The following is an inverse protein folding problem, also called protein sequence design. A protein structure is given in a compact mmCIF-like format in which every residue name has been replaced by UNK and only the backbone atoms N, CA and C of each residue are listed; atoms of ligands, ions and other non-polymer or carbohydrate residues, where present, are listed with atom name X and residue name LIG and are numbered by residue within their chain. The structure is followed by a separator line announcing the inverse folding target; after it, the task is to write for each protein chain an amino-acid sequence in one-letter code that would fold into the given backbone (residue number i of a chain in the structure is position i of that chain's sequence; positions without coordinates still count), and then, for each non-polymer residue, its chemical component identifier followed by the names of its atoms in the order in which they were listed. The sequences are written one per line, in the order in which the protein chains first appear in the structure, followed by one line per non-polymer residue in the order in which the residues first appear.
data_IF_878799592296
#
_entry.id   IF_878799592296
#
_cell.length_a   1.000
_cell.length_b   1.000
_cell.length_c   1.000
_cell.angle_alpha   90.00
_cell.angle_beta   90.00
_cell.angle_gamma   90.00
#
_symmetry.space_group_name_H-M   'P 1'
#
loop_
_entity.id
_entity.type
_entity.pdbx_description
1 polymer ?
#
# COMPACT_ATOMS: atom_id res chain seq x y z
N UNK A 1 -25.82 0.99 10.43
CA UNK A 1 -24.98 1.00 9.38
C UNK A 1 -25.44 -0.03 8.40
N UNK A 2 -25.63 0.54 7.32
CA UNK A 2 -26.86 -0.79 6.37
C UNK A 2 -26.00 -1.66 5.95
N UNK A 3 -26.19 -2.99 5.40
CA UNK A 3 -25.48 -3.89 4.99
C UNK A 3 -25.34 -3.76 3.65
N UNK A 4 -25.38 -2.39 3.43
CA UNK A 4 -24.55 -2.10 1.64
C UNK A 4 -23.20 -3.19 1.77
N UNK A 5 -23.25 -3.57 0.49
CA UNK A 5 -22.38 -4.79 0.37
C UNK A 5 -20.97 -3.72 -0.15
N UNK A 6 -20.15 -4.18 0.85
CA UNK A 6 -18.82 -3.23 1.33
C UNK A 6 -17.78 -3.07 -0.13
N UNK A 7 -18.01 -4.19 -0.91
CA UNK A 7 -17.34 -4.65 -1.88
C UNK A 7 -17.63 -3.55 -2.57
N UNK A 8 -19.02 -3.50 -3.03
CA UNK A 8 -19.46 -2.63 -4.35
C UNK A 8 -19.00 -1.36 -4.10
N UNK A 9 -18.88 -0.53 -2.98
CA UNK A 9 -18.73 0.27 -2.73
C UNK A 9 -17.21 0.82 -2.36
N UNK A 10 -16.55 -0.40 -2.55
CA UNK A 10 -15.00 -0.13 -1.85
C UNK A 10 -14.44 -0.09 -3.75
N UNK A 11 -15.29 -0.61 -4.58
CA UNK A 11 -14.70 -0.27 -6.21
C UNK A 11 -15.19 0.99 -6.39
N UNK A 12 -15.53 1.54 -5.85
CA UNK A 12 -16.03 3.10 -6.03
C UNK A 12 -14.98 4.24 -5.72
N UNK A 13 -14.48 3.91 -4.87
CA UNK A 13 -13.67 4.57 -3.72
C UNK A 13 -12.17 4.45 -4.37
N UNK A 14 -11.58 5.19 -5.20
CA UNK A 14 -10.34 4.96 -6.08
C UNK A 14 -9.38 5.11 -4.71
N UNK A 15 -8.12 4.36 -5.26
CA UNK A 15 -6.71 4.72 -4.63
C UNK A 15 -6.42 5.75 -3.82
N UNK A 16 -6.40 7.21 -5.37
CA UNK A 16 -5.93 8.29 -4.92
C UNK A 16 -6.72 9.30 -4.00
N UNK A 17 -8.56 8.83 -3.98
CA UNK A 17 -9.25 9.49 -3.29
C UNK A 17 -9.09 8.90 -1.27
N UNK A 18 -8.50 7.56 -1.16
CA UNK A 18 -8.51 6.95 -0.11
C UNK A 18 -7.09 7.48 0.46
N UNK A 19 -5.94 8.56 0.15
CA UNK A 19 -4.64 8.47 -0.48
C UNK A 19 -5.03 9.92 0.32
N UNK A 20 -5.99 10.91 -0.54
CA UNK A 20 -6.45 12.28 0.26
C UNK A 20 -6.88 12.04 1.36
N UNK A 21 -7.84 10.92 1.68
CA UNK A 21 -8.76 11.36 3.05
C UNK A 21 -7.83 10.94 4.28
N UNK A 22 -6.29 10.25 3.72
CA UNK A 22 -5.75 9.92 4.64
C UNK A 22 -4.47 11.50 5.16
N UNK A 23 -4.63 12.06 4.01
CA UNK A 23 -3.71 13.70 3.94
C UNK A 23 -4.43 14.28 4.45
N UNK A 24 -5.71 14.75 4.42
CA UNK A 24 -7.02 15.22 4.84
C UNK A 24 -7.20 15.27 6.01
N UNK A 25 -7.17 13.86 6.89
CA UNK A 25 -6.49 13.53 8.31
C UNK A 25 -5.63 13.56 9.18
N UNK A 26 -4.70 13.56 8.63
CA UNK A 26 -3.15 14.32 8.83
C UNK A 26 -3.28 15.56 8.98
N UNK A 27 -3.71 16.54 7.81
CA UNK A 27 -3.73 18.39 8.23
C UNK A 27 -4.74 18.38 9.11
N UNK A 28 -5.75 17.72 9.56
CA UNK A 28 -6.87 17.79 10.71
C UNK A 28 -6.23 17.81 11.90
N UNK A 29 -5.28 16.70 12.26
CA UNK A 29 -4.84 16.42 13.19
C UNK A 29 -3.10 17.34 13.66
N UNK A 30 -2.65 17.73 12.61
CA UNK A 30 -1.53 18.49 12.83
C UNK A 30 -2.10 19.83 13.32
N UNK A 31 -3.14 20.11 13.51
CA UNK A 31 -3.52 21.73 14.00
C UNK A 31 -4.25 21.07 15.44
N UNK A 32 -4.30 20.16 15.84
CA UNK A 32 -5.34 19.96 16.93
C UNK A 32 -3.41 20.29 18.25
N UNK A 33 -4.38 20.89 19.53
CA UNK A 33 -3.41 21.25 20.38
C UNK A 33 -2.93 20.61 21.23
N UNK A 34 -3.12 19.23 21.52
CA UNK A 34 -3.11 18.00 22.14
C UNK A 34 -2.42 16.52 21.28
N UNK A 35 -2.21 16.85 20.23
CA UNK A 35 -0.91 15.88 19.06
C UNK A 35 0.00 17.01 18.70
N UNK A 36 1.13 15.70 19.28
CA UNK A 36 2.58 16.28 18.58
C UNK A 36 2.40 16.12 17.00
N UNK A 37 2.23 17.01 16.41
CA UNK A 37 2.65 16.94 14.86
C UNK A 37 3.53 16.33 14.17
N UNK A 38 4.71 16.16 14.85
CA UNK A 38 6.15 15.34 14.55
C UNK A 38 5.67 14.16 14.68
N UNK A 39 4.74 13.64 15.50
CA UNK A 39 4.80 12.36 15.50
C UNK A 39 3.37 11.75 15.02
N UNK A 40 2.61 12.07 14.12
CA UNK A 40 1.72 11.24 13.44
C UNK A 40 2.24 10.40 12.64
N UNK A 41 1.37 9.09 12.56
CA UNK A 41 2.25 7.86 11.88
C UNK A 41 0.40 7.31 11.18
N UNK A 42 1.09 7.03 10.19
CA UNK A 42 -0.02 6.42 9.24
C UNK A 42 0.30 4.61 9.07
N UNK A 43 -0.31 3.67 9.66
CA UNK A 43 -0.75 2.70 9.38
C UNK A 43 -1.97 1.90 8.38
N UNK A 44 -2.08 1.10 7.55
CA UNK A 44 -2.81 0.44 6.58
C UNK A 44 -2.66 -0.44 6.84
N UNK A 45 -3.89 -1.56 6.56
CA UNK A 45 -3.74 -3.11 6.59
C UNK A 45 -4.16 -3.16 5.23
N UNK A 46 -3.93 -4.67 4.49
CA UNK A 46 -4.31 -4.68 2.99
C UNK A 46 -4.65 -3.85 1.98
N UNK A 47 -6.28 -3.58 1.80
CA UNK A 47 -6.31 -2.18 1.09
C UNK A 47 -5.65 -0.75 1.39
N UNK A 48 -5.72 -0.48 3.06
CA UNK A 48 -5.46 0.50 3.40
C UNK A 48 -3.79 0.30 3.67
N UNK A 49 -3.01 -0.39 3.51
CA UNK A 49 -2.17 -0.53 3.33
C UNK A 49 -1.53 0.22 1.93
N UNK A 50 -2.33 0.40 1.23
CA UNK A 50 -2.27 1.91 -0.41
C UNK A 50 -1.91 3.08 0.00
N UNK A 51 -3.12 3.52 0.55
CA UNK A 51 -2.86 4.83 1.14
C UNK A 51 -2.04 5.69 1.69
N UNK A 52 -2.13 4.78 3.36
CA UNK A 52 -0.06 4.47 3.65
C UNK A 52 0.57 4.45 3.32
N UNK A 53 0.73 3.53 2.16
CA UNK A 53 2.14 3.96 1.41
C UNK A 53 1.99 5.77 0.11
N UNK A 54 0.98 5.79 -0.26
CA UNK A 54 0.91 6.55 -1.40
C UNK A 54 0.64 7.89 -0.92
N UNK A 55 0.48 8.55 0.61
CA UNK A 55 0.87 9.39 1.31
C UNK A 55 1.98 9.71 1.49
N UNK A 56 2.93 9.02 1.32
CA UNK A 56 4.57 9.37 1.68
C UNK A 56 5.10 10.23 0.41
N UNK A 57 4.39 10.10 -0.82
CA UNK A 57 4.69 10.97 -1.59
C UNK A 57 4.66 12.37 -2.07
N UNK A 58 5.14 13.30 -2.31
CA UNK A 58 5.20 14.55 -2.69
C UNK A 58 3.91 15.16 -3.12
N UNK A 59 4.30 14.28 -4.42
CA UNK A 59 2.98 15.01 -5.38
C UNK A 59 1.96 14.43 -4.51
N UNK A 60 1.23 13.62 -3.64
CA UNK A 60 -0.12 13.38 -3.48
C UNK A 60 -0.09 14.80 -2.17
N UNK A 61 1.19 15.29 -1.50
CA UNK A 61 0.61 15.46 -0.35
C UNK A 61 0.43 17.66 -0.89
N UNK A 62 1.30 17.64 -1.67
CA UNK A 62 1.35 18.79 -2.62
C UNK A 62 -0.30 18.91 -3.23
N UNK A 63 -1.27 18.25 -3.81
CA UNK A 63 -2.08 17.97 -4.54
C UNK A 63 -3.33 17.98 -3.50
N UNK A 64 -3.08 18.01 -2.21
CA UNK A 64 -4.33 17.92 -1.21
C UNK A 64 -3.83 19.48 -0.30
N UNK A 65 -2.71 19.60 -0.82
CA UNK A 65 -2.18 20.87 0.46
C UNK A 65 -2.55 20.90 1.68
N UNK A 66 -1.40 19.87 2.19
CA UNK A 66 -1.79 19.16 3.74
C UNK A 66 -1.00 20.68 4.52
N UNK A 67 -0.82 21.59 4.07
CA UNK A 67 -0.39 22.92 4.93
C UNK A 67 1.19 22.81 5.72
N UNK A 68 2.35 21.85 5.13
CA UNK A 68 3.42 21.32 5.10
C UNK A 68 3.61 20.27 6.53
N UNK A 69 2.22 20.04 7.22
CA UNK A 69 1.87 19.05 7.66
C UNK A 69 2.88 17.47 7.03
N UNK A 70 3.59 16.39 7.36
CA UNK A 70 3.94 15.57 7.01
C UNK A 70 3.54 14.43 7.93
N UNK A 71 3.50 12.88 7.77
CA UNK A 71 3.63 12.34 8.34
C UNK A 71 5.07 11.48 8.91
N UNK A 72 5.36 11.40 10.41
CA UNK A 72 6.47 10.70 10.68
C UNK A 72 7.03 9.30 10.08
N UNK A 73 5.99 8.54 9.41
CA UNK A 73 6.44 7.46 9.20
C UNK A 73 5.25 6.73 8.24
N UNK A 74 5.54 6.20 7.44
CA UNK A 74 4.53 4.84 7.16
C UNK A 74 4.37 3.35 7.03
N UNK A 75 3.42 2.74 7.33
CA UNK A 75 3.84 1.59 8.18
C UNK A 75 2.44 0.89 6.98
N UNK A 76 2.55 0.39 5.91
CA UNK A 76 2.43 -0.59 4.79
C UNK A 76 1.87 -1.88 5.55
N UNK A 77 1.23 -2.36 5.78
CA UNK A 77 0.70 -3.77 6.24
C UNK A 77 0.09 -4.69 4.97
N UNK A 78 0.91 -5.99 4.61
CA UNK A 78 0.30 -6.71 3.46
C UNK A 78 -0.42 -5.56 2.47
N UNK A 79 0.28 -4.74 2.15
CA UNK A 79 -0.14 -3.75 0.91
C UNK A 79 -0.81 -4.13 -0.39
N UNK A 80 -1.97 -3.89 -0.78
CA UNK A 80 -2.75 -4.64 -1.89
C UNK A 80 -1.82 -4.09 -3.08
N UNK A 81 -0.76 -3.01 -3.25
CA UNK A 81 -0.59 -2.33 -4.65
C UNK A 81 0.55 -2.83 -4.89
N UNK A 82 1.36 -3.83 -4.57
CA UNK A 82 2.39 -4.23 -5.31
C UNK A 82 2.46 -4.66 -6.27
N UNK A 83 1.20 -5.61 -6.74
CA UNK A 83 1.16 -6.46 -8.18
C UNK A 83 0.63 -5.08 -8.77
N UNK A 84 -0.33 -4.17 -8.80
CA UNK A 84 -0.58 -3.36 -9.50
C UNK A 84 -0.14 -1.95 -8.72
N UNK A 85 1.07 -1.29 -8.85
CA UNK A 85 1.88 -0.24 -8.37
C UNK A 85 2.22 0.83 -9.55
N UNK A 86 1.48 2.28 -8.74
CA UNK A 86 1.95 3.23 -9.17
C UNK A 86 3.43 4.19 -8.48
N UNK A 87 4.20 4.19 -9.27
CA UNK A 87 5.51 4.47 -9.08
C UNK A 87 5.53 6.28 -8.98
N UNK A 88 5.95 6.44 -7.87
CA UNK A 88 6.66 7.77 -7.81
C UNK A 88 7.83 8.05 -9.03
N UNK A 89 7.98 9.25 -9.50
CA UNK A 89 9.12 9.47 -10.40
C UNK A 89 10.58 8.99 -9.27
N UNK A 90 11.65 8.16 -10.16
CA UNK A 90 12.68 7.94 -8.75
C UNK A 90 13.86 9.43 -8.71
N UNK A 91 13.05 10.34 -9.03
CA UNK A 91 14.06 11.75 -8.61
C UNK A 91 13.07 12.11 -7.50
N UNK A 92 11.43 11.55 -7.24
CA UNK A 92 11.54 12.16 -5.52
C UNK A 92 11.65 10.99 -4.63
N UNK A 93 11.58 11.44 -3.45
CA UNK A 93 11.46 11.06 -2.25
C UNK A 93 10.70 10.94 -1.43
N UNK A 94 10.52 9.81 -1.02
CA UNK A 94 9.27 9.64 0.31
C UNK A 94 9.96 10.89 1.52
N UNK A 95 8.78 11.21 1.76
CA UNK A 95 8.48 12.32 2.97
C UNK A 95 8.93 12.27 4.23
N UNK A 96 8.80 10.54 4.27
CA UNK A 96 9.04 10.06 5.60
C UNK A 96 9.74 8.56 5.44
N UNK A 97 10.03 7.67 6.87
CA UNK A 97 10.75 6.52 6.08
C UNK A 97 9.47 5.47 5.97
N UNK A 98 9.39 4.64 5.28
CA UNK A 98 8.72 3.60 5.05
C UNK A 98 9.09 2.56 6.11
N UNK A 99 7.74 1.88 6.53
CA UNK A 99 8.24 0.09 7.28
C UNK A 99 7.25 -0.76 6.25
N UNK A 100 7.21 -2.03 5.70
CA UNK A 100 6.78 -2.57 5.05
C UNK A 100 6.85 -3.93 6.09
N UNK A 101 5.56 -4.29 6.63
CA UNK A 101 4.78 -5.66 7.01
C UNK A 101 4.02 -6.56 6.47
N UNK A 102 4.97 -7.83 6.04
CA UNK A 102 4.69 -8.84 5.19
C UNK A 102 4.75 -10.23 5.65
N UNK A 103 3.74 -10.88 5.22
CA UNK A 103 3.71 -11.96 5.05
C UNK A 103 4.08 -13.30 4.80
N UNK A 104 4.86 -14.08 4.86
CA UNK A 104 5.23 -15.29 4.16
C UNK A 104 4.66 -15.63 3.45
N UNK A 105 3.49 -16.37 3.67
CA UNK A 105 2.61 -17.44 3.14
C UNK A 105 1.69 -16.75 2.13
N UNK A 106 1.44 -15.56 2.29
CA UNK A 106 0.89 -14.89 0.87
C UNK A 106 1.10 -15.41 -0.68
N UNK A 107 2.31 -16.04 -0.59
CA UNK A 107 3.07 -15.86 -2.00
C UNK A 107 2.56 -17.55 -2.51
N UNK A 108 1.28 -18.39 -1.41
CA UNK A 108 0.89 -19.51 -2.10
C UNK A 108 -0.34 -19.72 -2.81
N UNK A 109 -1.55 -18.50 -2.31
CA UNK A 109 -2.32 -18.45 -2.53
C UNK A 109 -3.09 -16.84 -3.01
N UNK A 110 -2.88 -15.99 -2.00
CA UNK A 110 -3.11 -14.51 -2.59
C UNK A 110 -2.63 -13.43 -3.17
N UNK A 111 -1.25 -12.76 -3.13
CA UNK A 111 -0.64 -12.17 -3.10
C UNK A 111 1.01 -12.61 -3.82
N UNK A 112 1.86 -12.23 -4.13
CA UNK A 112 3.43 -11.94 -4.61
C UNK A 112 3.88 -11.39 -3.35
N UNK A 113 4.40 -11.92 -2.73
CA UNK A 113 5.07 -11.14 -1.57
C UNK A 113 6.66 -10.56 -1.81
N UNK A 114 7.18 -11.34 -3.44
CA UNK A 114 8.01 -11.21 -3.92
C UNK A 114 8.16 -9.93 -4.85
N UNK A 115 6.81 -9.81 -5.03
CA UNK A 115 6.60 -8.36 -5.87
C UNK A 115 7.01 -7.19 -4.98
N UNK A 116 6.23 -7.13 -3.93
CA UNK A 116 6.50 -6.04 -2.77
C UNK A 116 7.81 -6.49 -2.40
N UNK A 117 8.48 -7.06 -1.96
CA UNK A 117 10.15 -7.15 -1.45
C UNK A 117 10.87 -6.42 -2.94
N UNK A 118 10.82 -6.86 -3.87
CA UNK A 118 11.41 -6.01 -5.09
C UNK A 118 10.84 -4.77 -4.80
N UNK A 119 10.21 -4.12 -5.43
CA UNK A 119 9.43 -3.08 -5.32
C UNK A 119 10.30 -2.08 -3.97
N UNK A 120 10.00 -2.73 -2.75
CA UNK A 120 10.77 -2.28 -1.70
C UNK A 120 12.21 -1.82 -1.78
N UNK A 121 12.51 -2.95 -2.07
CA UNK A 121 14.17 -2.75 -2.65
C UNK A 121 14.69 -1.85 -3.62
N UNK A 122 13.77 -1.65 -4.90
CA UNK A 122 13.86 -0.67 -6.03
C UNK A 122 13.86 0.81 -5.59
N UNK A 123 12.71 1.20 -4.52
CA UNK A 123 12.42 1.74 -3.82
C UNK A 123 14.04 2.81 -2.64
N UNK A 124 14.36 1.50 -1.60
CA UNK A 124 15.92 1.40 -1.41
C UNK A 124 16.90 1.87 -2.27
N UNK A 125 16.86 1.65 -3.32
CA UNK A 125 18.07 1.59 -4.22
C UNK A 125 17.99 3.24 -4.68
N UNK A 126 16.78 3.68 -4.75
CA UNK A 126 16.88 4.80 -5.16
C UNK A 126 17.32 5.75 -4.00
N UNK A 127 17.33 5.02 -3.21
CA UNK A 127 17.70 6.20 -1.54
C UNK A 127 16.56 6.45 -0.58
N UNK A 128 15.56 5.56 -0.97
CA UNK A 128 14.71 6.50 0.29
C UNK A 128 14.45 5.37 1.40
N UNK A 129 14.58 6.01 2.96
CA UNK A 129 14.17 4.76 4.20
C UNK A 129 13.32 3.87 3.59
N UNK A 130 13.30 2.71 3.35
CA UNK A 130 12.90 1.79 3.60
C UNK A 130 13.50 0.77 4.04
N UNK A 131 12.32 0.11 5.23
CA UNK A 131 12.52 -0.83 6.08
C UNK A 131 11.39 -1.96 5.52
N UNK A 132 12.03 -3.43 5.55
CA UNK A 132 10.88 -4.07 5.39
C UNK A 132 10.88 -5.65 6.42
N UNK A 133 9.99 -5.90 6.63
CA UNK A 133 10.04 -7.43 7.35
C UNK A 133 9.09 -8.59 7.03
N UNK A 134 9.18 -9.69 6.76
CA UNK A 134 8.89 -11.02 6.83
C UNK A 134 8.20 -11.78 8.12
N UNK A 135 6.88 -12.04 8.10
CA UNK A 135 6.56 -12.64 9.41
C UNK A 135 6.63 -13.99 8.86
N UNK A 136 6.71 -15.06 9.76
CA UNK A 136 6.95 -16.32 9.19
C UNK A 136 5.84 -17.32 9.71
N UNK A 137 5.37 -18.18 8.75
CA UNK A 137 3.63 -18.59 9.32
C UNK A 137 2.60 -18.06 9.17
N UNK A 138 2.51 -16.72 8.52
CA UNK A 138 1.48 -15.79 8.37
C UNK A 138 0.72 -15.63 7.25
N UNK A 139 -0.21 -15.28 6.80
CA UNK A 139 -1.22 -15.52 5.71
C UNK A 139 -1.61 -13.84 5.72
N UNK A 140 -2.43 -13.58 4.63
CA UNK A 140 -3.01 -12.13 4.86
C UNK A 140 -3.84 -11.50 6.40
N UNK A 141 -3.81 -10.18 6.97
CA UNK A 141 -4.35 -9.95 8.14
C UNK A 141 -4.27 -10.98 9.16
N UNK A 142 -2.50 -11.06 9.37
CA UNK A 142 -2.26 -12.44 10.42
C UNK A 142 -2.76 -11.24 11.93
N UNK A 143 -2.59 -9.96 11.73
CA UNK A 143 -2.04 -8.91 13.07
C UNK A 143 -3.30 -8.75 13.76
N UNK A 144 -5.04 -9.66 13.00
CA UNK A 144 -6.10 -10.02 13.61
C UNK A 144 -6.60 -11.49 14.51
N UNK A 145 -5.11 -11.62 15.54
CA UNK A 145 -4.93 -12.17 16.59
C UNK A 145 -4.99 -13.66 16.17
N UNK A 146 -4.30 -14.63 15.23
CA UNK A 146 -3.87 -15.46 15.37
C UNK A 146 -5.27 -16.63 14.67
N UNK A 147 -6.55 -16.40 14.49
CA UNK A 147 -6.85 -17.11 14.56
C UNK A 147 -7.18 -17.42 12.39
N UNK A 148 -6.99 -18.41 11.78
CA UNK A 148 -6.64 -18.87 10.56
C UNK A 148 -8.36 -19.19 9.88
N UNK A 149 -8.57 -18.99 8.43
CA UNK A 149 -9.61 -18.72 8.02
C UNK A 149 -9.47 -19.14 6.60
N UNK A 150 -10.46 -19.28 5.12
CA UNK A 150 -10.22 -19.72 4.12
C UNK A 150 -11.67 -19.19 3.96
N UNK A 151 -11.30 -17.73 2.44
CA UNK A 151 -12.08 -17.16 1.68
C UNK A 151 -12.14 -18.30 0.24
N UNK A 152 -12.74 -19.02 -0.13
CA UNK A 152 -13.24 -19.71 -1.10
C UNK A 152 -13.05 -18.92 -2.53
N UNK A 153 -13.57 -17.30 -2.48
CA UNK A 153 -13.26 -16.52 -3.67
C UNK A 153 -13.16 -15.01 -3.28
N UNK A 154 -11.90 -15.01 -3.05
CA UNK A 154 -10.63 -14.29 -3.17
C UNK A 154 -10.38 -13.39 -4.53
N UNK A 155 -10.75 -12.05 -4.33
CA UNK A 155 -10.44 -11.22 -5.75
C UNK A 155 -9.02 -10.79 -5.46
N UNK A 156 -8.13 -10.98 -6.36
CA UNK A 156 -6.46 -11.20 -5.69
C UNK A 156 -5.74 -10.70 -7.23
N UNK A 157 -4.78 -10.00 -7.06
CA UNK A 157 -4.13 -9.11 -7.70
C UNK A 157 -2.86 -10.03 -8.03
N UNK A 158 -3.03 -11.22 -7.15
CA UNK A 158 -1.36 -12.49 -7.68
C UNK A 158 -0.93 -12.41 -9.37
N UNK A 159 -2.19 -12.95 -9.70
CA UNK A 159 -1.50 -12.75 -11.16
C UNK A 159 -0.82 -11.38 -12.06
N UNK A 160 -1.34 -10.61 -11.18
CA UNK A 160 -0.74 -8.92 -12.56
C UNK A 160 0.30 -8.80 -11.77
N UNK A 161 1.24 -7.75 -12.75
CA UNK A 161 2.27 -7.38 -12.37
C UNK A 161 2.50 -6.09 -12.99
N UNK A 162 1.97 -5.48 -13.43
CA UNK A 162 1.23 -3.88 -13.56
C UNK A 162 2.04 -2.52 -12.81
N UNK A 163 3.23 -1.92 -13.83
CA UNK A 163 3.36 -0.62 -13.10
C UNK A 163 2.93 0.59 -13.86
N UNK A 164 2.80 1.91 -13.05
CA UNK A 164 2.37 2.96 -13.54
C UNK A 164 3.36 4.16 -12.93
N UNK A 165 4.39 4.34 -13.76
CA UNK A 165 5.23 6.04 -13.57
C UNK A 165 4.32 7.03 -13.61
N UNK A 166 4.11 7.41 -12.21
CA UNK A 166 3.56 9.00 -12.36
C UNK A 166 4.48 9.86 -12.21
N UNK A 167 4.79 11.31 -13.29
CA UNK A 167 5.38 11.83 -13.18
C UNK A 167 4.71 13.13 -12.31
N UNK A 168 5.82 14.19 -12.04
CA UNK A 168 4.93 15.10 -11.42
C UNK A 168 4.49 16.62 -11.97
N UNK A 169 4.59 15.95 -13.17
CA UNK A 169 4.64 16.90 -14.22
C UNK A 169 2.52 16.83 -14.55
N UNK A 170 1.92 18.07 -13.67
CA UNK A 170 0.36 18.32 -13.84
C UNK A 170 -0.17 18.26 -15.32
N UNK A 171 -0.81 17.78 -15.35
CA UNK A 171 -1.93 17.60 -16.77
C UNK A 171 -1.45 16.64 -18.14
N UNK A 172 -0.23 15.85 -17.76
CA UNK A 172 0.01 14.90 -18.10
C UNK A 172 -0.69 13.34 -18.20
N UNK A 173 -1.82 13.11 -18.53
CA UNK A 173 -2.78 12.08 -18.47
C UNK A 173 -1.42 10.76 -18.03
N UNK A 174 -2.03 9.68 -17.90
CA UNK A 174 -1.34 8.18 -18.08
C UNK A 174 -0.05 8.49 -18.47
N UNK A 175 1.07 8.80 -17.53
CA UNK A 175 2.17 8.97 -18.26
C UNK A 175 2.79 7.99 -19.22
N UNK A 176 3.84 8.17 -20.38
CA UNK A 176 4.09 7.24 -21.12
C UNK A 176 4.69 5.96 -20.72
N UNK A 177 4.39 5.83 -19.44
CA UNK A 177 5.52 4.57 -18.83
C UNK A 177 4.74 3.52 -18.13
N UNK A 178 3.49 3.13 -18.54
CA UNK A 178 2.41 2.37 -17.79
C UNK A 178 2.90 1.18 -18.55
N UNK A 179 3.56 -0.18 -17.89
CA UNK A 179 3.68 -1.06 -18.50
C UNK A 179 3.13 -2.27 -17.41
N UNK A 180 2.74 -3.75 -18.30
CA UNK A 180 2.30 -4.98 -18.22
C UNK A 180 3.93 -5.63 -18.25
N UNK A 181 4.69 -5.61 -17.14
CA UNK A 181 5.76 -6.48 -16.60
C UNK A 181 6.13 -7.74 -17.08
N UNK A 182 4.80 -8.69 -17.42
CA UNK A 182 4.47 -10.02 -17.19
C UNK A 182 4.67 -10.31 -18.34
N UNK A 183 3.63 -9.09 -19.53
CA UNK A 183 3.79 -9.45 -20.52
C UNK A 183 5.08 -8.72 -21.53
N UNK A 184 5.89 -7.94 -20.90
CA UNK A 184 6.41 -6.93 -21.33
C UNK A 184 6.65 -6.04 -22.59
N UNK A 185 5.16 -5.24 -22.09
CA UNK A 185 4.05 -4.80 -22.45
C UNK A 185 3.86 -3.30 -22.29
N UNK A 186 4.18 -2.25 -23.19
CA UNK A 186 3.93 -0.85 -22.78
C UNK A 186 2.49 -0.58 -23.03
N UNK A 187 1.58 -0.21 -22.36
CA UNK A 187 0.34 0.60 -21.94
C UNK A 187 0.23 2.23 -22.04
N UNK A 188 -0.47 2.05 -23.02
CA UNK A 188 -0.25 4.09 -23.55
C UNK A 188 -1.81 4.47 -23.46
N UNK A 189 -2.63 3.97 -22.96
CA UNK A 189 -3.84 4.62 -22.68
C UNK A 189 -4.52 4.41 -21.72
N UNK A 190 -5.26 5.01 -21.18
CA UNK A 190 -5.85 4.74 -19.77
C UNK A 190 -7.09 3.37 -19.77
N UNK A 191 -7.46 3.16 -21.24
CA UNK A 191 -8.42 2.37 -21.13
C UNK A 191 -7.47 0.88 -21.40
N UNK A 192 -6.23 1.17 -21.85
CA UNK A 192 -5.22 -0.47 -21.83
C UNK A 192 -4.61 -0.55 -20.40
N UNK A 193 -4.58 0.13 -19.54
CA UNK A 193 -4.33 0.29 -18.20
C UNK A 193 -5.79 -0.24 -17.38
N UNK A 194 -6.35 -0.06 -17.16
CA UNK A 194 -7.59 -0.57 -17.12
C UNK A 194 -8.17 -2.22 -17.84
N UNK A 195 -7.56 -2.54 -19.20
CA UNK A 195 -8.23 -3.66 -20.06
C UNK A 195 -6.88 -4.76 -19.27
N UNK A 196 -5.90 -4.29 -18.90
CA UNK A 196 -4.69 -4.91 -18.21
C UNK A 196 -5.04 -4.74 -16.65
N UNK A 197 -5.32 -4.37 -15.95
CA UNK A 197 -5.65 -4.66 -14.76
C UNK A 197 -7.35 -5.60 -14.49
N UNK A 198 -8.39 -5.36 -15.18
CA UNK A 198 -9.26 -6.40 -15.29
C UNK A 198 -9.01 -7.59 -15.74
N UNK A 199 -7.79 -7.81 -17.02
CA UNK A 199 -7.72 -9.25 -17.22
C UNK A 199 -6.20 -10.17 -16.82
N UNK A 200 -5.58 -9.13 -15.63
CA UNK A 200 -4.82 -9.55 -14.57
C UNK A 200 -5.38 -10.11 -12.89
N UNK A 201 -6.73 -9.33 -12.83
CA UNK A 201 -7.30 -9.90 -11.63
C UNK A 201 -8.06 -10.88 -11.59
N UNK A 202 -7.57 -12.27 -10.82
CA UNK A 202 -8.01 -13.53 -10.42
C UNK A 202 -9.40 -13.87 -9.43
N UNK A 203 -10.13 -14.88 -9.02
CA UNK A 203 -10.76 -15.06 -8.25
C UNK A 203 -9.73 -16.21 -7.47
N UNK A 204 -9.07 -16.29 -6.46
CA UNK A 204 -8.35 -17.16 -5.45
C UNK A 204 -9.00 -17.64 -4.19
N UNK A 205 -8.66 -18.61 -3.90
CA UNK A 205 -8.75 -19.22 -2.56
C UNK A 205 -7.40 -18.39 -1.70
N UNK A 206 -7.97 -17.37 -0.55
CA UNK A 206 -6.81 -17.03 0.46
C UNK A 206 -7.45 -17.32 1.65
N UNK A 207 -6.39 -17.93 1.91
CA UNK A 207 -5.70 -18.19 4.03
C UNK A 207 -5.72 -16.70 4.08
N UNK A 208 -6.17 -16.48 5.39
CA UNK A 208 -6.05 -15.56 6.41
C UNK A 208 -5.75 -15.68 7.68
N UNK A 209 -4.97 -14.98 8.41
CA UNK A 209 -4.50 -15.09 9.70
C UNK A 209 -3.16 -15.83 9.94
N UNK A 210 -2.85 -16.21 11.48
CA UNK A 210 -1.62 -16.53 11.11
C UNK A 210 -1.15 -16.55 12.58
N UNK A 211 -0.31 -16.71 13.20
CA UNK A 211 0.68 -17.28 14.51
C UNK A 211 0.11 -15.83 15.65
N UNK A 212 -0.33 -16.10 16.92
CA UNK A 212 -0.46 -14.81 17.68
C UNK A 212 0.59 -14.74 18.20
N UNK A 213 1.68 -14.78 18.45
CA UNK A 213 2.73 -14.41 18.28
C UNK A 213 3.32 -13.63 17.64
N UNK A 214 2.99 -13.71 15.76
CA UNK A 214 3.95 -12.87 14.96
C UNK A 214 2.58 -11.61 15.12
N UNK A 215 1.46 -11.84 15.51
CA UNK A 215 0.42 -10.90 15.59
C UNK A 215 1.11 -9.32 17.24
N UNK A 216 1.68 -9.97 18.40
CA UNK A 216 2.53 -9.44 18.91
C UNK A 216 3.53 -8.76 18.47
N UNK A 217 4.39 -9.42 17.44
CA UNK A 217 5.78 -9.31 16.67
C UNK A 217 5.48 -8.18 16.09
N UNK A 218 4.41 -7.93 15.39
CA UNK A 218 4.62 -7.16 14.24
C UNK A 218 3.81 -5.58 15.44
N UNK A 219 3.46 -6.02 16.02
CA UNK A 219 2.77 -4.68 17.17
C UNK A 219 4.20 -3.92 17.68
N UNK A 220 5.60 -4.81 18.19
CA UNK A 220 6.52 -4.68 18.65
C UNK A 220 7.16 -3.45 17.47
N UNK A 221 7.14 -4.81 17.08
CA UNK A 221 8.15 -4.08 15.63
C UNK A 221 7.61 -2.60 15.24
N UNK A 222 7.00 -2.03 14.61
CA UNK A 222 5.42 -0.84 14.60
C UNK A 222 5.70 0.11 15.63
N UNK A 223 5.91 -0.26 17.33
CA UNK A 223 5.86 0.59 18.07
C UNK A 223 7.85 1.07 18.60
N UNK A 224 8.43 -0.16 17.92
CA UNK A 224 10.04 0.42 17.46
C UNK A 224 9.91 1.37 16.46
N UNK A 225 9.69 1.08 15.64
CA UNK A 225 9.80 1.84 14.51
C UNK A 225 9.16 3.28 14.44
N UNK A 226 8.08 3.39 15.49
CA UNK A 226 7.81 4.83 16.33
C UNK A 226 8.14 5.42 17.20
N UNK A 227 9.47 4.58 17.21
CA UNK A 227 10.63 5.25 18.55
C UNK A 227 9.40 5.21 19.88
N UNK A 228 8.60 4.19 19.98
CA UNK A 228 8.02 3.77 20.97
C UNK A 228 8.83 2.36 22.00
N UNK A 229 9.05 2.66 22.81
CA UNK A 229 9.79 1.62 23.84
C UNK A 229 8.59 1.25 24.94
#
# INVERSE_FOLDING_TARGET
VSETNTNQLGDQVTMPSQTADALNALRVLATHPKIDSNRIYVIGMSRGGNPAFYSAWPMYQEAINTNGAKFAGHIPMYPGMCNIRYRADHAEKATAPIFFALPDREREDYQDVAICQRYAKELADAGNNVTTKEYKGTYHAWDGGGRRFRYEQAHSAKPCDLELQMTTVAGSGLGKNARDLKKNQELKTYDEWHAAVRGCMAQVRAAVGGDAAQSDAVVADVLKFMGMQ
#
